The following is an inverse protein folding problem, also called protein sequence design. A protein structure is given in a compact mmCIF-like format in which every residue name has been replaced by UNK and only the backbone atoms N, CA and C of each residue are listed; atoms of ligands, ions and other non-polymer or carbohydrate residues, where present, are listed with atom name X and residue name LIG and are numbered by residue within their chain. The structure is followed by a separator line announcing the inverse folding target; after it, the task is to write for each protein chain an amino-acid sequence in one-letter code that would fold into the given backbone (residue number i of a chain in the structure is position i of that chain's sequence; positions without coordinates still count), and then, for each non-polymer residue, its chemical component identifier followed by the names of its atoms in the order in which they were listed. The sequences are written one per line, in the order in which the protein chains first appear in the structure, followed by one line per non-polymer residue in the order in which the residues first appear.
data_IF_444060075124
#
_entry.id   IF_444060075124
#
_cell.length_a   1.000
_cell.length_b   1.000
_cell.length_c   1.000
_cell.angle_alpha   90.00
_cell.angle_beta   90.00
_cell.angle_gamma   90.00
#
_symmetry.space_group_name_H-M   'P 1'
#
loop_
_entity.id
_entity.type
_entity.pdbx_description
1 polymer ?
#
# COMPACT_ATOMS: atom_id res chain seq x y z
N UNK A 1 9.21 42.95 18.46
CA UNK A 1 8.73 42.41 16.99
C UNK A 1 9.51 42.64 16.07
N UNK A 2 10.59 41.51 16.16
CA UNK A 2 11.92 40.79 15.42
C UNK A 2 12.22 39.44 15.39
N UNK A 3 11.23 38.66 15.91
CA UNK A 3 11.93 37.48 15.83
C UNK A 3 10.85 36.46 14.55
N UNK A 4 9.90 36.80 13.89
CA UNK A 4 9.40 36.34 13.12
C UNK A 4 9.92 35.99 11.94
N UNK A 5 11.11 36.87 10.85
CA UNK A 5 11.58 36.48 10.54
C UNK A 5 12.56 35.31 10.26
N UNK A 6 13.00 35.09 11.58
CA UNK A 6 14.23 34.25 11.79
C UNK A 6 13.33 32.86 12.24
N UNK A 7 11.88 32.60 12.33
CA UNK A 7 11.32 31.33 12.64
C UNK A 7 10.90 31.04 10.85
N UNK A 8 10.72 31.95 9.93
CA UNK A 8 10.70 31.57 8.56
C UNK A 8 11.77 30.61 8.03
N UNK A 9 13.12 31.65 8.59
CA UNK A 9 14.12 31.17 7.65
C UNK A 9 14.33 29.70 8.41
N UNK A 10 13.89 29.93 9.64
CA UNK A 10 14.46 28.18 10.43
C UNK A 10 13.30 27.60 9.67
N UNK A 11 12.29 27.76 9.44
CA UNK A 11 11.00 26.44 8.78
C UNK A 11 11.41 26.15 7.46
N UNK A 12 12.16 27.41 6.87
CA UNK A 12 12.55 27.05 5.35
C UNK A 12 14.19 26.41 5.30
N UNK A 13 14.92 26.47 6.41
CA UNK A 13 15.98 25.45 6.53
C UNK A 13 15.23 24.23 7.05
N UNK A 14 13.92 23.78 7.65
CA UNK A 14 14.03 22.50 7.96
C UNK A 14 12.99 21.73 7.06
N UNK A 15 12.36 22.85 5.66
CA UNK A 15 11.63 21.90 4.53
C UNK A 15 12.91 21.79 3.72
N UNK A 16 14.27 22.57 3.59
CA UNK A 16 15.23 21.95 2.90
C UNK A 16 15.57 21.05 3.47
N UNK A 17 16.24 20.97 4.36
CA UNK A 17 16.42 19.35 5.58
C UNK A 17 15.45 18.08 5.33
N UNK A 18 14.22 18.41 5.31
CA UNK A 18 13.60 17.40 4.60
C UNK A 18 13.69 16.85 3.20
N UNK A 19 14.13 17.96 2.53
CA UNK A 19 14.68 17.47 0.86
C UNK A 19 15.64 16.88 1.02
N UNK A 20 16.49 16.48 2.74
CA UNK A 20 17.60 15.59 2.67
C UNK A 20 17.44 14.14 3.14
N UNK A 21 16.41 13.67 3.35
CA UNK A 21 15.69 12.51 3.56
C UNK A 21 15.26 11.61 2.71
N UNK A 22 16.03 11.26 1.85
CA UNK A 22 15.37 9.72 1.19
C UNK A 22 16.74 9.40 0.36
N UNK A 23 17.78 8.79 1.39
CA UNK A 23 18.71 8.37 0.65
C UNK A 23 18.13 6.93 -0.12
N UNK A 24 18.31 6.81 -1.05
CA UNK A 24 18.00 5.32 -2.27
C UNK A 24 19.81 5.68 -2.48
N UNK A 25 20.53 4.66 -1.46
CA UNK A 25 21.50 3.87 -1.97
C UNK A 25 20.85 2.27 -2.86
N UNK A 26 21.29 2.86 -4.27
CA UNK A 26 21.52 2.06 -5.40
C UNK A 26 22.66 2.19 -4.96
N UNK A 27 23.49 0.70 -5.27
CA UNK A 27 24.78 0.12 -5.79
C UNK A 27 25.49 0.96 -6.98
N UNK A 28 24.73 1.36 -8.09
CA UNK A 28 24.39 1.97 -9.31
C UNK A 28 25.88 2.92 -9.60
N UNK A 29 26.90 2.96 -8.89
CA UNK A 29 27.73 3.74 -8.34
C UNK A 29 29.34 3.75 -8.85
N UNK A 30 29.40 1.98 -8.18
CA UNK A 30 30.67 1.73 -8.30
C UNK A 30 30.75 0.76 -9.56
N UNK A 31 30.98 1.52 -10.42
CA UNK A 31 31.26 0.65 -11.97
C UNK A 31 32.99 1.01 -11.80
N UNK A 32 34.02 -0.23 -12.28
CA UNK A 32 35.42 0.46 -11.88
C UNK A 32 35.90 0.35 -13.51
N UNK A 33 35.38 0.86 -14.37
CA UNK A 33 36.07 1.27 -15.59
C UNK A 33 35.83 2.45 -15.79
N UNK A 34 37.43 3.08 -16.09
CA UNK A 34 37.77 4.32 -16.85
C UNK A 34 37.30 5.66 -16.04
N UNK A 35 37.50 5.61 -14.39
CA UNK A 35 37.91 7.11 -14.02
C UNK A 35 39.04 7.33 -13.90
N UNK A 36 39.99 8.18 -15.40
CA UNK A 36 40.76 9.00 -15.01
C UNK A 36 41.09 10.20 -14.09
N UNK A 37 42.04 9.73 -13.51
CA UNK A 37 42.65 10.91 -12.06
C UNK A 37 41.63 11.81 -12.56
N UNK A 38 40.80 12.33 -11.81
CA UNK A 38 40.04 13.47 -11.37
C UNK A 38 38.67 13.90 -10.54
N UNK A 39 38.58 14.76 -10.49
CA UNK A 39 37.91 14.64 -8.77
C UNK A 39 36.55 13.89 -8.98
N UNK A 40 35.94 13.32 -8.42
CA UNK A 40 34.61 13.00 -8.92
C UNK A 40 33.43 13.68 -8.58
N UNK A 41 32.89 13.72 -9.74
CA UNK A 41 31.84 15.03 -9.76
C UNK A 41 30.86 14.23 -9.07
N UNK A 42 30.03 15.60 -7.95
CA UNK A 42 28.95 15.62 -7.27
C UNK A 42 27.86 16.08 -8.52
N UNK A 43 26.79 15.56 -7.89
CA UNK A 43 25.68 15.94 -8.32
C UNK A 43 25.58 17.07 -7.85
N UNK A 44 25.09 18.50 -9.25
CA UNK A 44 25.21 19.47 -8.54
C UNK A 44 24.07 20.52 -7.76
N UNK A 45 22.78 19.43 -8.00
CA UNK A 45 21.47 19.93 -7.53
C UNK A 45 21.60 18.96 -5.87
N UNK A 46 22.16 18.12 -5.46
CA UNK A 46 22.05 17.28 -4.42
C UNK A 46 23.25 17.55 -3.42
N UNK A 47 24.92 17.86 -4.31
CA UNK A 47 25.83 18.23 -3.91
C UNK A 47 26.59 16.94 -3.19
N UNK A 48 25.45 15.87 -2.58
CA UNK A 48 25.81 14.45 -1.80
C UNK A 48 26.15 13.34 -3.02
N UNK A 49 25.40 12.88 -4.15
CA UNK A 49 25.32 11.74 -4.80
C UNK A 49 27.04 11.67 -6.22
N UNK A 50 27.23 10.83 -6.43
CA UNK A 50 28.48 11.06 -7.75
C UNK A 50 27.49 11.06 -8.56
N UNK A 51 27.42 11.75 -9.39
CA UNK A 51 26.91 12.37 -10.62
C UNK A 51 27.85 11.58 -12.03
N UNK A 52 27.18 11.31 -13.08
CA UNK A 52 27.67 11.34 -14.51
C UNK A 52 28.35 12.20 -14.77
N UNK A 53 29.34 11.84 -16.09
CA UNK A 53 29.79 12.99 -16.63
C UNK A 53 29.37 13.60 -17.81
N UNK A 54 27.77 13.14 -18.21
CA UNK A 54 27.24 13.46 -18.57
C UNK A 54 25.85 14.54 -18.42
N UNK A 55 26.84 15.71 -18.90
CA UNK A 55 26.24 17.24 -18.00
C UNK A 55 24.55 17.66 -18.60
N UNK A 56 24.14 18.15 -18.30
CA UNK A 56 22.42 18.56 -18.49
C UNK A 56 22.64 20.15 -18.64
N UNK A 57 22.20 20.85 -19.76
CA UNK A 57 22.67 22.13 -20.66
C UNK A 57 21.19 22.15 -20.43
N UNK A 58 21.02 23.61 -19.47
CA UNK A 58 19.81 24.74 -19.58
C UNK A 58 20.44 25.90 -19.56
N UNK A 59 19.44 26.39 -20.25
CA UNK A 59 19.43 28.59 -19.98
C UNK A 59 19.10 28.89 -18.78
N UNK A 60 20.02 29.61 -18.04
CA UNK A 60 19.94 30.53 -17.04
C UNK A 60 20.82 32.05 -17.52
N UNK A 61 19.79 32.88 -17.30
CA UNK A 61 20.17 34.38 -17.78
C UNK A 61 20.32 34.49 -18.99
N UNK A 62 20.11 33.84 -19.75
CA UNK A 62 20.39 33.53 -21.51
C UNK A 62 21.49 32.92 -21.74
N UNK A 63 22.43 32.13 -20.81
CA UNK A 63 23.63 31.50 -20.49
C UNK A 63 23.18 30.32 -20.42
N UNK A 64 23.92 29.28 -21.42
CA UNK A 64 23.91 27.88 -21.36
C UNK A 64 25.15 27.13 -20.17
N UNK A 65 24.14 26.93 -18.93
CA UNK A 65 24.77 26.37 -17.81
C UNK A 65 24.82 24.83 -18.07
N UNK A 66 25.99 24.60 -17.89
CA UNK A 66 25.98 22.77 -17.54
C UNK A 66 25.97 22.30 -16.19
N UNK A 67 25.14 21.41 -15.83
CA UNK A 67 24.97 20.52 -14.76
C UNK A 67 24.94 18.86 -14.67
N UNK A 68 26.03 18.51 -13.92
CA UNK A 68 26.46 17.22 -13.97
C UNK A 68 25.00 16.33 -12.72
N UNK A 69 24.48 15.94 -13.01
CA UNK A 69 23.32 14.95 -12.65
C UNK A 69 23.66 13.59 -11.96
N UNK A 70 23.09 13.18 -10.49
CA UNK A 70 23.55 11.90 -10.75
C UNK A 70 22.03 11.27 -11.47
N UNK A 71 22.27 9.70 -11.38
CA UNK A 71 21.62 9.00 -12.42
C UNK A 71 20.10 8.89 -11.91
N UNK A 72 19.99 9.33 -10.80
CA UNK A 72 18.96 9.32 -9.92
C UNK A 72 17.83 10.31 -10.28
N UNK A 73 18.37 11.73 -10.35
CA UNK A 73 18.10 12.93 -10.84
C UNK A 73 18.21 13.62 -11.71
N UNK A 74 18.99 12.82 -13.02
CA UNK A 74 18.40 13.41 -14.24
C UNK A 74 17.69 12.44 -14.63
N UNK A 75 17.37 10.88 -13.98
CA UNK A 75 16.15 10.69 -14.87
C UNK A 75 14.71 11.10 -14.34
N UNK A 76 14.34 11.88 -13.05
CA UNK A 76 13.81 12.61 -12.81
C UNK A 76 13.06 13.77 -13.65
N UNK A 77 14.32 13.99 -13.65
CA UNK A 77 14.29 15.63 -14.39
C UNK A 77 14.13 15.57 -15.86
N UNK A 78 14.29 14.44 -16.64
CA UNK A 78 13.75 14.58 -17.76
C UNK A 78 12.75 13.66 -18.11
N UNK A 79 12.32 12.58 -16.91
CA UNK A 79 11.09 12.32 -17.16
C UNK A 79 10.03 14.16 -16.41
N UNK A 80 10.40 14.49 -15.92
CA UNK A 80 9.36 16.08 -15.78
C UNK A 80 9.26 16.95 -17.26
N UNK A 81 10.32 17.21 -17.89
CA UNK A 81 10.19 18.15 -19.03
C UNK A 81 10.14 17.15 -20.59
N UNK A 82 10.28 16.26 -21.13
CA UNK A 82 9.88 15.28 -21.97
C UNK A 82 9.13 15.53 -22.28
N UNK A 83 7.51 15.56 -21.19
CA UNK A 83 6.61 14.30 -21.25
C UNK A 83 5.36 15.63 -21.59
N UNK A 84 5.35 16.65 -22.00
CA UNK A 84 4.17 17.66 -23.15
C UNK A 84 3.36 16.88 -24.28
N UNK A 85 3.72 15.80 -24.33
CA UNK A 85 3.26 15.23 -26.09
C UNK A 85 3.21 14.10 -26.05
N UNK A 86 2.24 13.33 -26.94
CA UNK A 86 1.71 12.11 -27.30
C UNK A 86 3.34 10.86 -26.81
N UNK A 87 4.19 11.04 -27.37
CA UNK A 87 5.11 10.78 -27.32
C UNK A 87 6.18 10.48 -25.71
N UNK A 88 5.74 11.23 -25.09
CA UNK A 88 5.78 10.83 -23.84
C UNK A 88 5.57 9.77 -22.96
N UNK A 89 4.15 9.50 -23.39
CA UNK A 89 3.88 8.29 -22.12
C UNK A 89 4.46 7.18 -23.30
N UNK A 90 4.54 6.98 -23.80
CA UNK A 90 5.31 5.78 -25.00
C UNK A 90 6.64 5.40 -24.31
N UNK A 91 7.67 6.70 -23.81
CA UNK A 91 8.63 6.85 -23.67
C UNK A 91 8.58 6.60 -22.03
N UNK A 92 7.88 6.92 -20.71
CA UNK A 92 7.49 6.87 -19.96
C UNK A 92 7.24 5.02 -19.68
N UNK A 93 6.63 4.78 -21.06
CA UNK A 93 6.37 2.80 -20.38
C UNK A 93 7.33 2.18 -20.81
N UNK A 94 8.29 2.88 -21.83
CA UNK A 94 9.78 2.06 -21.94
C UNK A 94 10.71 2.04 -21.03
N UNK A 95 10.42 3.23 -20.35
CA UNK A 95 11.64 2.93 -18.98
C UNK A 95 11.22 2.15 -17.42
N UNK A 96 9.67 2.32 -17.53
CA UNK A 96 9.15 1.46 -16.70
C UNK A 96 9.21 -0.16 -16.83
N UNK A 97 9.26 -0.75 -18.31
CA UNK A 97 9.21 -1.73 -18.87
C UNK A 97 10.87 -2.24 -19.19
N UNK A 98 11.55 -1.11 -19.00
CA UNK A 98 13.29 -1.62 -19.39
C UNK A 98 13.92 -1.54 -17.50
N UNK A 99 13.18 -0.74 -16.69
CA UNK A 99 13.66 -0.90 -15.57
C UNK A 99 12.81 -2.04 -14.69
N UNK A 100 11.76 -2.43 -15.11
CA UNK A 100 11.12 -4.05 -14.28
C UNK A 100 11.84 -5.32 -15.14
N UNK A 101 11.98 -4.92 -16.20
CA UNK A 101 12.91 -6.09 -17.12
C UNK A 101 14.07 -6.42 -15.88
N UNK A 102 14.99 -5.27 -15.67
CA UNK A 102 16.15 -5.45 -15.08
C UNK A 102 16.07 -5.34 -13.92
N UNK A 103 15.39 -5.66 -12.79
CA UNK A 103 14.81 -5.63 -12.07
C UNK A 103 14.63 -6.94 -11.99
N UNK A 104 14.24 -7.70 -12.69
CA UNK A 104 13.57 -9.33 -13.09
C UNK A 104 14.84 -10.23 -14.04
N UNK A 105 15.47 -9.62 -14.40
CA UNK A 105 16.70 -10.08 -15.05
C UNK A 105 16.05 -11.18 -15.84
N UNK A 106 15.16 -10.27 -16.65
CA UNK A 106 14.89 -10.45 -17.79
C UNK A 106 13.07 -11.31 -18.12
N UNK A 107 12.90 -11.62 -17.08
CA UNK A 107 12.15 -12.61 -16.35
C UNK A 107 10.49 -11.96 -16.90
N UNK A 108 10.31 -10.42 -16.54
CA UNK A 108 9.09 -9.60 -16.87
C UNK A 108 9.42 -8.24 -18.32
N UNK A 109 8.22 -9.21 -19.35
CA UNK A 109 8.81 -8.19 -20.52
C UNK A 109 7.41 -7.46 -20.85
N UNK A 110 7.21 -6.46 -20.02
CA UNK A 110 5.61 -6.23 -19.93
C UNK A 110 5.71 -4.33 -19.64
N UNK A 111 4.43 -4.24 -21.12
CA UNK A 111 3.87 -3.09 -20.82
C UNK A 111 3.51 -2.59 -19.83
N UNK A 112 3.00 -1.52 -19.39
CA UNK A 112 2.44 -0.51 -18.20
C UNK A 112 1.69 0.61 -19.20
N UNK A 113 0.73 0.81 -17.69
CA UNK A 113 -0.25 1.81 -18.23
C UNK A 113 0.35 3.45 -18.03
N UNK A 114 -0.14 4.49 -18.50
CA UNK A 114 0.71 5.31 -18.75
C UNK A 114 0.47 6.60 -17.88
N UNK A 115 -0.88 6.33 -17.59
CA UNK A 115 -1.62 7.15 -16.44
C UNK A 115 -2.67 6.86 -15.14
N UNK A 116 -3.14 7.27 -14.62
CA UNK A 116 -3.99 6.62 -13.64
C UNK A 116 -5.37 6.40 -13.75
N UNK A 117 -5.79 7.12 -14.81
CA UNK A 117 -7.08 6.93 -15.57
C UNK A 117 -7.20 5.50 -16.35
N UNK A 118 -5.83 5.29 -17.10
CA UNK A 118 -5.58 3.61 -17.50
C UNK A 118 -5.38 2.68 -16.32
N UNK A 119 -5.25 3.07 -15.66
CA UNK A 119 -4.50 2.19 -14.53
C UNK A 119 -6.28 1.63 -13.61
N UNK A 120 -6.59 2.84 -12.89
CA UNK A 120 -8.26 2.48 -12.22
C UNK A 120 -8.98 2.25 -13.31
N UNK A 121 -10.08 2.77 -14.49
CA UNK A 121 -10.53 3.00 -15.36
C UNK A 121 -10.95 1.91 -16.52
N UNK A 122 -11.83 1.48 -16.66
CA UNK A 122 -12.49 0.91 -17.70
C UNK A 122 -13.28 1.45 -18.69
N UNK A 123 -12.92 1.02 -20.15
CA UNK A 123 -13.81 1.53 -21.32
C UNK A 123 -14.69 1.30 -20.84
N UNK A 124 -15.91 1.95 -21.47
CA UNK A 124 -17.32 2.40 -21.00
C UNK A 124 -18.08 0.96 -21.62
N UNK A 125 -17.94 0.30 -22.79
CA UNK A 125 -18.70 -0.25 -23.53
C UNK A 125 -18.65 -1.75 -23.56
N UNK A 126 -17.43 -2.76 -22.96
CA UNK A 126 -17.54 -3.80 -23.44
C UNK A 126 -17.02 -4.37 -22.02
N UNK A 127 -16.32 -4.71 -20.52
CA UNK A 127 -15.33 -4.27 -20.40
C UNK A 127 -15.97 -5.43 -19.44
N UNK A 128 -15.86 -7.12 -19.35
CA UNK A 128 -16.07 -8.25 -18.74
C UNK A 128 -16.55 -8.29 -16.80
N UNK A 129 -15.56 -6.70 -16.41
CA UNK A 129 -15.55 -6.36 -15.07
C UNK A 129 -17.20 -5.02 -14.73
N UNK A 130 -18.16 -5.57 -15.88
CA UNK A 130 -19.66 -4.82 -14.88
C UNK A 130 -19.55 -4.93 -13.15
N UNK A 131 -19.14 -6.16 -13.19
CA UNK A 131 -19.06 -6.20 -11.65
C UNK A 131 -18.17 -5.27 -10.75
N UNK A 132 -17.26 -4.44 -11.16
CA UNK A 132 -16.43 -3.79 -10.65
C UNK A 132 -17.00 -2.12 -11.27
N UNK A 133 -18.02 -2.07 -11.59
CA UNK A 133 -18.55 -0.83 -12.05
C UNK A 133 -18.60 0.15 -10.45
N UNK A 134 -18.60 -0.12 -9.43
CA UNK A 134 -18.60 0.53 -8.68
C UNK A 134 -17.34 1.15 -7.62
N UNK A 135 -16.36 0.72 -8.31
CA UNK A 135 -14.15 0.48 -8.63
C UNK A 135 -13.89 1.12 -9.60
N UNK A 136 -14.81 1.18 -10.19
CA UNK A 136 -14.21 2.01 -11.36
C UNK A 136 -13.72 3.36 -11.30
N UNK A 137 -12.51 3.10 -11.89
CA UNK A 137 -11.65 4.90 -11.61
C UNK A 137 -11.44 5.20 -9.60
N UNK A 138 -10.97 3.84 -9.45
CA UNK A 138 -10.72 3.94 -7.75
C UNK A 138 -9.13 2.99 -8.03
N UNK A 139 -8.70 3.66 -7.22
CA UNK A 139 -6.82 2.82 -7.15
C UNK A 139 -6.56 2.73 -5.08
N UNK A 140 -5.78 1.48 -5.73
CA UNK A 140 -4.99 1.43 -4.58
C UNK A 140 -3.60 1.89 -4.41
N UNK A 141 -3.63 3.21 -3.45
CA UNK A 141 -2.01 3.21 -3.37
C UNK A 141 -1.04 2.71 -2.38
N UNK A 142 -0.47 1.75 -2.67
CA UNK A 142 0.41 0.85 -1.04
C UNK A 142 1.69 0.99 -1.16
N UNK A 143 1.82 1.82 0.10
CA UNK A 143 3.32 1.91 0.81
C UNK A 143 3.77 0.70 1.66
N UNK A 144 4.80 -0.20 1.73
CA UNK A 144 5.52 -0.97 2.48
C UNK A 144 7.03 -0.62 2.87
N UNK A 145 7.06 -0.95 4.07
CA UNK A 145 8.43 -0.45 4.83
C UNK A 145 9.33 -1.24 5.68
N UNK A 146 10.30 -1.72 5.68
CA UNK A 146 11.07 -2.72 6.52
C UNK A 146 11.03 -2.34 8.18
N UNK A 147 10.78 -3.21 9.30
CA UNK A 147 10.81 -2.90 10.37
C UNK A 147 11.89 -3.11 10.76
N UNK A 148 12.66 -2.02 11.17
CA UNK A 148 13.82 -2.20 11.87
C UNK A 148 14.91 -2.69 11.02
N UNK A 149 14.93 -2.65 9.81
CA UNK A 149 16.35 -2.61 8.61
C UNK A 149 17.46 -2.09 9.25
N UNK A 150 17.19 -0.47 9.57
CA UNK A 150 18.07 0.18 9.42
C UNK A 150 18.98 -0.29 11.38
N UNK A 151 18.20 -0.88 11.63
CA UNK A 151 18.95 -0.58 13.63
C UNK A 151 19.52 -2.81 12.90
N UNK A 152 18.85 -3.39 12.45
CA UNK A 152 19.34 -4.59 11.79
C UNK A 152 21.08 -4.28 11.23
N UNK A 153 20.85 -3.51 9.84
CA UNK A 153 22.30 -2.71 9.40
C UNK A 153 23.66 -2.40 10.52
N UNK A 154 23.11 -1.69 11.60
CA UNK A 154 23.91 -1.30 12.24
C UNK A 154 24.59 -2.38 13.12
N UNK A 155 24.15 -3.17 13.26
CA UNK A 155 24.31 -4.84 13.84
C UNK A 155 25.50 -5.47 13.13
N UNK A 156 25.78 -5.32 11.86
CA UNK A 156 26.21 -5.91 11.08
C UNK A 156 28.10 -5.29 11.23
N UNK A 157 28.75 -6.74 11.34
CA UNK A 157 30.57 -5.94 11.99
C UNK A 157 31.33 -5.99 10.93
N UNK A 158 31.24 -6.78 9.20
CA UNK A 158 31.91 -6.97 8.36
C UNK A 158 31.06 -6.09 7.17
N UNK A 159 32.14 -5.68 6.08
CA UNK A 159 31.06 -5.40 5.03
C UNK A 159 30.77 -6.77 4.09
N UNK A 160 31.50 -7.46 4.21
CA UNK A 160 30.55 -8.98 3.41
C UNK A 160 28.84 -9.10 4.04
N UNK A 161 28.65 -8.78 5.41
CA UNK A 161 27.53 -8.76 5.87
C UNK A 161 26.52 -7.93 5.50
N UNK A 162 27.12 -6.44 5.30
CA UNK A 162 26.17 -5.91 4.65
C UNK A 162 25.89 -5.79 3.25
N UNK A 163 26.65 -6.53 2.50
CA UNK A 163 26.54 -7.25 0.76
C UNK A 163 25.36 -8.29 1.01
N UNK A 164 25.74 -8.90 1.59
CA UNK A 164 24.60 -10.25 1.93
C UNK A 164 23.51 -10.20 2.49
N UNK A 165 23.46 -9.00 3.22
CA UNK A 165 21.81 -8.33 3.87
C UNK A 165 21.07 -7.45 2.61
N UNK A 166 21.85 -6.87 1.95
CA UNK A 166 21.70 -6.23 0.53
C UNK A 166 20.92 -6.91 -0.17
N UNK A 167 21.68 -8.36 -0.66
CA UNK A 167 21.03 -8.94 -1.50
C UNK A 167 20.13 -9.80 -1.30
N UNK A 168 20.13 -10.22 0.39
CA UNK A 168 18.63 -10.91 0.44
C UNK A 168 17.95 -10.23 0.52
N UNK A 169 17.89 -8.97 0.39
CA UNK A 169 16.56 -7.88 0.26
C UNK A 169 16.11 -7.79 -1.26
N UNK A 170 17.33 -7.62 -1.87
CA UNK A 170 17.29 -7.32 -3.56
C UNK A 170 16.45 -8.57 -3.89
N UNK A 171 17.31 -10.05 -3.59
CA UNK A 171 16.63 -10.95 -4.12
C UNK A 171 14.77 -10.96 -3.75
N UNK A 172 14.70 -10.97 -2.48
CA UNK A 172 13.34 -11.23 -2.27
C UNK A 172 12.61 -9.98 -3.00
N UNK A 173 12.98 -8.80 -3.01
CA UNK A 173 12.07 -8.06 -3.68
C UNK A 173 11.92 -8.25 -5.26
N UNK A 174 13.12 -8.64 -5.71
CA UNK A 174 12.87 -9.53 -7.47
C UNK A 174 12.30 -10.74 -7.44
N UNK A 175 12.21 -11.97 -6.62
CA UNK A 175 11.59 -12.52 -6.22
C UNK A 175 9.62 -12.29 -6.07
N UNK A 176 9.34 -11.17 -5.31
CA UNK A 176 8.60 -10.78 -5.27
C UNK A 176 7.98 -10.03 -6.72
N UNK A 177 8.24 -9.63 -7.40
CA UNK A 177 8.05 -8.83 -8.64
C UNK A 177 7.60 -10.28 -9.86
N UNK A 178 8.64 -10.72 -9.69
CA UNK A 178 8.31 -12.00 -10.89
C UNK A 178 6.92 -12.62 -10.20
N UNK A 179 7.25 -13.29 -9.08
CA UNK A 179 5.91 -13.57 -8.52
C UNK A 179 4.55 -13.11 -9.06
N UNK A 180 4.76 -11.88 -8.55
CA UNK A 180 3.36 -11.27 -8.85
C UNK A 180 3.21 -10.47 -10.28
N UNK A 181 4.34 -10.60 -11.41
CA UNK A 181 3.30 -10.47 -12.60
C UNK A 181 3.67 -11.87 -13.37
N UNK A 182 4.21 -13.01 -12.84
CA UNK A 182 3.62 -14.79 -13.01
C UNK A 182 2.25 -14.35 -13.16
N UNK A 183 1.69 -13.74 -11.69
CA UNK A 183 0.35 -14.63 -11.42
C UNK A 183 -0.83 -13.96 -11.49
N UNK A 184 -0.43 -12.16 -11.93
CA UNK A 184 -1.30 -11.36 -12.47
C UNK A 184 -1.14 -11.00 -14.27
N UNK A 185 -0.10 -10.71 -14.32
CA UNK A 185 0.37 -10.40 -15.50
C UNK A 185 -0.47 -11.31 -16.92
N UNK A 186 -1.58 -11.70 -16.60
CA UNK A 186 -2.17 -12.50 -17.62
C UNK A 186 -3.34 -12.33 -17.66
N UNK A 187 -3.69 -12.28 -16.13
CA UNK A 187 -5.08 -11.63 -15.88
C UNK A 187 -5.87 -10.64 -16.27
N UNK A 188 -7.39 -10.53 -16.89
CA UNK A 188 -7.71 -9.81 -17.39
C UNK A 188 -7.65 -8.67 -16.32
N UNK A 189 -8.14 -8.96 -15.42
CA UNK A 189 -8.06 -7.79 -13.86
C UNK A 189 -7.18 -7.21 -13.58
N UNK A 190 -5.71 -7.69 -14.61
CA UNK A 190 -4.33 -6.59 -13.82
C UNK A 190 -4.21 -6.33 -15.64
N UNK A 191 -4.61 -6.31 -16.67
CA UNK A 191 -4.29 -5.91 -18.36
C UNK A 191 -5.43 -5.06 -18.57
N UNK A 192 -4.79 -3.80 -19.04
CA UNK A 192 -5.68 -2.79 -19.81
C UNK A 192 -5.29 -2.98 -21.36
N UNK A 193 -6.73 -3.76 -22.29
CA UNK A 193 -6.34 -3.70 -23.54
C UNK A 193 -6.90 -2.84 -24.71
N UNK A 194 -7.92 -1.80 -23.85
CA UNK A 194 -8.81 -0.85 -24.68
C UNK A 194 -7.94 0.55 -25.08
N UNK A 195 -6.40 0.14 -24.82
CA UNK A 195 -5.76 1.62 -24.75
C UNK A 195 -5.64 1.71 -26.46
N UNK A 196 -5.70 3.18 -27.07
CA UNK A 196 -5.26 3.46 -28.29
C UNK A 196 -3.44 3.61 -28.30
N UNK A 197 -3.23 2.45 -28.33
CA UNK A 197 -1.71 1.98 -28.56
C UNK A 197 -1.32 2.85 -29.62
N UNK A 198 -0.02 3.58 -29.84
CA UNK A 198 0.42 3.84 -30.97
C UNK A 198 0.70 3.09 -32.04
N UNK A 199 0.43 3.47 -33.47
CA UNK A 199 0.36 2.39 -34.47
C UNK A 199 1.34 1.60 -33.85
N UNK A 200 2.39 1.62 -33.41
CA UNK A 200 3.62 0.35 -33.77
C UNK A 200 3.28 -0.31 -32.82
N UNK A 201 2.49 -0.24 -31.90
CA UNK A 201 1.87 -1.39 -30.46
C UNK A 201 0.59 -1.82 -30.67
N UNK A 202 0.16 -1.91 -31.00
CA UNK A 202 -1.63 -2.09 -31.49
C UNK A 202 -1.90 -2.86 -30.42
N UNK A 203 -1.25 -4.05 -30.46
CA UNK A 203 -2.30 -5.72 -29.68
C UNK A 203 -1.71 -5.89 -28.86
N UNK A 204 -0.63 -5.24 -27.80
CA UNK A 204 -0.44 -5.82 -26.66
C UNK A 204 -0.56 -5.00 -25.54
N UNK A 205 -1.25 -5.87 -24.78
CA UNK A 205 -1.89 -5.32 -23.52
C UNK A 205 -0.87 -5.12 -22.59
N UNK A 206 -1.55 -3.34 -22.00
CA UNK A 206 -0.75 -2.96 -20.78
C UNK A 206 -0.91 -3.21 -19.26
N UNK A 207 -0.24 -3.63 -18.48
CA UNK A 207 -0.39 -3.90 -16.86
C UNK A 207 -0.54 -3.02 -16.64
N UNK A 208 -2.05 -3.18 -15.69
CA UNK A 208 -2.06 -2.09 -14.70
C UNK A 208 -1.65 -1.83 -13.53
N UNK A 209 -0.29 -1.35 -13.42
CA UNK A 209 0.75 -0.98 -12.57
C UNK A 209 1.86 0.08 -12.66
N UNK A 210 1.78 0.99 -11.44
CA UNK A 210 2.64 1.72 -11.36
C UNK A 210 3.35 1.88 -10.23
N UNK A 211 4.70 1.76 -10.38
CA UNK A 211 5.77 2.11 -9.25
C UNK A 211 6.09 2.96 -9.22
N UNK A 212 6.59 3.56 -8.08
CA UNK A 212 6.68 5.09 -7.95
C UNK A 212 7.81 4.75 -6.89
N UNK A 213 8.24 4.16 -6.26
CA UNK A 213 9.40 3.90 -5.31
C UNK A 213 9.64 2.48 -5.30
N UNK A 214 11.13 1.95 -5.22
CA UNK A 214 11.55 0.54 -5.56
C UNK A 214 13.19 0.84 -4.63
N UNK A 215 13.12 0.70 -3.79
CA UNK A 215 14.77 0.95 -3.00
C UNK A 215 14.90 0.88 -1.65
N UNK A 216 16.03 -0.02 -1.15
CA UNK A 216 16.33 -0.35 0.25
C UNK A 216 14.83 -1.53 -0.01
N UNK A 217 14.50 -1.03 0.97
CA UNK A 217 12.91 -1.60 2.07
C UNK A 217 11.92 -1.43 2.07
N UNK A 218 11.74 -0.08 1.07
CA UNK A 218 10.72 0.89 0.70
C UNK A 218 10.05 0.28 -0.38
N UNK A 219 8.49 0.13 -0.38
CA UNK A 219 8.56 -0.21 -1.78
C UNK A 219 6.49 0.87 -1.64
N UNK A 220 6.76 1.57 -2.75
CA UNK A 220 5.56 2.58 -2.98
C UNK A 220 5.05 1.95 -4.78
N UNK A 221 3.53 1.34 -4.57
CA UNK A 221 3.13 1.04 -5.98
C UNK A 221 1.34 1.57 -6.13
N UNK A 222 1.16 1.53 -7.01
CA UNK A 222 -0.44 1.95 -7.24
C UNK A 222 -0.94 0.93 -8.23
N UNK A 223 -2.02 0.55 -8.36
CA UNK A 223 -2.58 -0.56 -8.83
C UNK A 223 -4.36 -0.31 -8.59
N UNK A 224 -5.00 -0.75 -9.97
CA UNK A 224 -6.50 -0.91 -9.25
C UNK A 224 -7.53 -0.90 -8.17
N UNK A 225 -8.21 -0.50 -8.05
CA UNK A 225 -8.47 -0.44 -6.17
C UNK A 225 -9.02 -2.20 -5.93
N UNK A 226 -9.21 -2.78 -6.86
CA UNK A 226 -9.67 -4.48 -6.68
C UNK A 226 -8.38 -5.36 -6.59
N UNK A 227 -7.52 -4.57 -7.21
CA UNK A 227 -5.89 -5.78 -7.13
C UNK A 227 -4.95 -4.99 -5.13
N UNK A 228 -5.93 -4.18 -5.04
CA UNK A 228 -5.47 -3.94 -3.39
C UNK A 228 -5.00 -4.93 -2.83
N UNK A 229 -5.67 -5.64 -1.90
CA UNK A 229 -5.81 -6.51 -1.24
C UNK A 229 -5.23 -8.12 -1.90
N UNK A 230 -5.42 -8.36 -3.07
CA UNK A 230 -4.68 -9.35 -3.50
C UNK A 230 -3.40 -9.28 -3.62
N UNK A 231 -2.78 -8.12 -4.12
CA UNK A 231 -1.13 -7.87 -3.92
C UNK A 231 -1.07 -7.15 -2.93
N UNK A 232 -0.92 -7.11 -1.80
CA UNK A 232 -0.64 -6.65 -0.80
C UNK A 232 -0.89 -7.72 -0.24
N UNK A 233 -1.91 -9.19 0.15
CA UNK A 233 -1.47 -10.25 0.63
C UNK A 233 -0.27 -11.04 -0.52
N UNK A 234 -0.06 -11.06 -1.43
CA UNK A 234 1.21 -11.66 -2.32
C UNK A 234 2.38 -11.52 -1.45
N UNK A 235 2.42 -9.54 -1.63
CA UNK A 235 3.66 -9.31 -1.13
C UNK A 235 3.83 -9.88 0.65
N UNK A 236 2.97 -10.03 1.18
CA UNK A 236 3.66 -10.72 2.85
C UNK A 236 3.74 -12.19 3.05
N UNK A 237 3.00 -12.82 1.54
CA UNK A 237 3.08 -13.81 1.25
C UNK A 237 4.24 -14.46 1.01
N UNK A 238 5.52 -13.59 0.31
CA UNK A 238 6.77 -13.25 -0.58
C UNK A 238 7.53 -13.54 1.20
N UNK A 239 8.28 -14.29 0.80
CA UNK A 239 9.41 -14.69 2.23
C UNK A 239 10.37 -14.02 1.81
N UNK A 240 10.67 -12.93 2.92
CA UNK A 240 11.55 -11.72 3.30
C UNK A 240 12.42 -12.69 4.14
N UNK A 241 13.50 -13.28 4.02
CA UNK A 241 14.55 -13.75 4.76
C UNK A 241 16.18 -13.37 5.00
N UNK A 242 16.45 -13.15 5.91
CA UNK A 242 17.93 -13.20 5.87
C UNK A 242 18.56 -13.87 7.30
N UNK A 243 19.66 -14.82 6.92
CA UNK A 243 20.21 -15.96 7.90
C UNK A 243 19.15 -16.91 8.64
N UNK A 244 17.65 -17.15 7.63
CA UNK A 244 16.81 -17.90 8.59
C UNK A 244 16.52 -17.02 8.95
N UNK A 245 15.95 -16.25 9.66
CA UNK A 245 15.10 -15.01 10.13
C UNK A 245 14.02 -14.31 8.93
N UNK A 246 12.95 -14.35 9.14
CA UNK A 246 11.87 -13.74 9.04
C UNK A 246 12.32 -12.15 9.44
N UNK A 247 12.21 -11.45 7.94
CA UNK A 247 12.31 -9.74 7.77
C UNK A 247 10.72 -9.76 7.71
N UNK A 248 10.38 -8.03 8.92
CA UNK A 248 9.06 -8.10 9.02
C UNK A 248 9.20 -6.89 8.20
N UNK A 249 7.19 -6.29 7.87
CA UNK A 249 7.26 -5.10 6.86
C UNK A 249 6.01 -4.34 7.52
N UNK A 250 6.00 -3.09 7.22
CA UNK A 250 4.44 -2.84 7.98
C UNK A 250 4.08 -1.96 6.75
N UNK A 251 2.83 -1.83 6.18
CA UNK A 251 2.31 -1.68 4.95
C UNK A 251 1.05 -0.77 5.37
N UNK A 252 0.95 0.18 4.28
CA UNK A 252 -0.18 1.05 4.72
C UNK A 252 -1.03 1.62 3.22
N UNK A 253 -2.09 1.17 3.11
CA UNK A 253 -3.08 0.99 1.47
C UNK A 253 -3.71 2.29 1.74
N UNK A 254 -4.15 3.51 0.90
CA UNK A 254 -5.10 3.98 0.37
C UNK A 254 -5.85 3.71 -0.65
N UNK A 255 -7.06 3.37 0.00
CA UNK A 255 -7.95 2.80 -1.44
C UNK A 255 -8.79 4.35 -1.40
N UNK A 256 -8.38 4.69 -2.92
CA UNK A 256 -9.09 6.43 -3.47
C UNK A 256 -9.32 6.18 -5.09
N UNK A 257 -10.22 7.79 -5.16
CA UNK A 257 -10.47 7.73 -6.40
C UNK A 257 -9.00 8.16 -7.20
N UNK A 258 -8.79 8.15 -8.34
CA UNK A 258 -8.12 8.17 -9.40
C UNK A 258 -7.31 9.53 -9.44
N UNK A 259 -8.77 10.83 -9.05
CA UNK A 259 -8.79 12.03 -9.34
C UNK A 259 -8.26 12.89 -7.71
N UNK A 260 -7.89 11.75 -6.96
CA UNK A 260 -7.42 12.25 -5.51
C UNK A 260 -5.46 12.18 -5.65
N UNK A 261 -4.98 13.74 -5.47
CA UNK A 261 -4.19 14.04 -5.79
C UNK A 261 -2.83 12.84 -5.38
N UNK A 262 -1.98 12.38 -6.12
CA UNK A 262 -0.86 11.64 -5.63
C UNK A 262 -0.32 11.67 -4.49
N UNK A 263 0.54 13.28 -4.14
CA UNK A 263 1.01 13.18 -3.25
C UNK A 263 -0.24 12.71 -1.50
N UNK A 264 -1.32 13.06 -1.48
CA UNK A 264 -2.09 12.93 -0.58
C UNK A 264 -2.35 11.59 -0.29
N UNK A 265 -2.32 10.78 -1.26
CA UNK A 265 -2.67 9.49 -1.57
C UNK A 265 -1.63 8.41 -1.03
N UNK A 266 -0.23 8.94 -1.17
CA UNK A 266 0.94 8.06 -0.52
C UNK A 266 1.01 8.90 0.65
N UNK A 267 0.83 10.26 0.95
CA UNK A 267 1.25 10.40 2.76
C UNK A 267 0.16 9.88 3.32
N UNK A 268 -1.16 9.84 3.26
CA UNK A 268 -1.88 8.71 3.41
C UNK A 268 -1.31 7.56 3.88
N UNK A 269 -0.95 6.62 2.84
CA UNK A 269 -0.44 5.38 2.87
C UNK A 269 0.66 5.28 3.86
N UNK A 270 1.46 6.52 3.89
CA UNK A 270 2.52 6.36 4.51
C UNK A 270 2.77 6.58 5.86
N UNK A 271 1.75 7.50 6.34
CA UNK A 271 0.80 7.41 7.35
C UNK A 271 0.54 5.77 8.28
N UNK A 272 -0.39 5.53 7.69
CA UNK A 272 -0.60 4.25 7.66
C UNK A 272 0.21 3.57 8.04
N UNK A 273 1.20 3.02 7.13
CA UNK A 273 2.45 2.32 7.68
C UNK A 273 3.30 2.49 8.76
N UNK A 274 3.78 3.69 9.41
CA UNK A 274 3.96 4.57 10.13
C UNK A 274 2.87 4.20 11.87
N UNK A 275 1.82 4.21 11.60
CA UNK A 275 0.85 3.75 12.27
C UNK A 275 0.64 2.36 12.59
N UNK A 276 1.38 1.34 11.81
CA UNK A 276 1.48 -0.20 12.05
C UNK A 276 3.04 -0.29 12.89
N UNK A 277 3.48 0.38 12.34
CA UNK A 277 5.39 0.28 13.40
C UNK A 277 4.97 1.07 14.40
N UNK A 278 4.07 2.02 15.16
CA UNK A 278 3.95 2.60 15.91
C UNK A 278 3.38 1.12 16.87
N UNK A 279 2.11 0.26 16.31
CA UNK A 279 2.18 -0.51 16.81
C UNK A 279 2.97 -1.64 17.24
N UNK A 280 3.34 -2.39 16.21
CA UNK A 280 4.62 -3.53 16.44
C UNK A 280 5.42 -3.24 14.86
N UNK A 281 7.58 -3.23 15.64
CA UNK A 281 8.04 -3.51 14.36
C UNK A 281 8.52 -5.05 14.81
N UNK A 282 7.57 -5.70 15.26
CA UNK A 282 8.35 -7.18 15.56
C UNK A 282 7.32 -8.60 14.58
N UNK A 283 6.16 -8.01 13.86
CA UNK A 283 5.36 -8.66 12.94
C UNK A 283 5.09 -8.22 11.56
N UNK A 284 4.75 -8.63 10.35
CA UNK A 284 3.79 -8.40 9.25
C UNK A 284 2.49 -7.14 10.02
N UNK A 285 2.09 -6.40 9.60
CA UNK A 285 1.18 -5.24 10.21
C UNK A 285 0.86 -4.87 8.51
N UNK A 286 -0.05 -4.44 8.48
CA UNK A 286 -0.68 -3.17 7.68
C UNK A 286 -2.35 -2.85 7.99
N UNK A 287 -2.69 -1.27 7.64
CA UNK A 287 -3.72 -0.32 7.72
C UNK A 287 -3.80 -0.34 6.46
N UNK A 288 -5.30 0.08 6.27
CA UNK A 288 -6.09 0.41 5.00
C UNK A 288 -7.11 1.50 5.10
N UNK A 289 -7.23 2.20 4.36
CA UNK A 289 -8.45 3.35 4.60
C UNK A 289 -8.74 3.35 2.88
N UNK A 290 -10.70 3.31 3.36
CA UNK A 290 -11.21 3.83 1.77
C UNK A 290 -11.66 5.09 1.71
N UNK A 291 -11.13 6.04 1.07
CA UNK A 291 -11.68 7.35 0.73
C UNK A 291 -13.21 7.14 -0.41
N UNK A 292 -13.89 7.32 -0.31
CA UNK A 292 -15.20 7.19 -0.90
C UNK A 292 -14.99 8.40 -1.67
N UNK A 293 -15.17 9.81 -1.16
CA UNK A 293 -15.23 10.88 -2.11
C UNK A 293 -13.88 11.11 -2.52
N UNK A 294 -13.07 12.40 -3.49
CA UNK A 294 -12.27 12.76 -3.70
C UNK A 294 -11.89 13.78 -1.65
N UNK A 295 -12.49 13.82 -1.19
CA UNK A 295 -12.19 14.17 0.13
C UNK A 295 -11.09 13.57 0.66
N UNK A 296 -9.91 14.01 1.41
CA UNK A 296 -8.96 13.18 2.01
C UNK A 296 -8.66 14.05 2.91
N UNK A 297 -8.44 12.94 4.60
CA UNK A 297 -8.01 13.56 5.40
C UNK A 297 -7.06 14.46 5.48
N UNK A 298 -7.12 15.83 6.30
CA UNK A 298 -6.92 17.25 5.85
C UNK A 298 -5.60 16.85 7.51
N UNK A 299 -6.25 16.40 8.69
CA UNK A 299 -5.62 16.45 9.96
C UNK A 299 -5.53 15.08 10.07
N UNK A 300 -4.12 14.80 11.41
CA UNK A 300 -3.60 13.62 11.85
C UNK A 300 -4.64 12.29 11.90
N UNK A 301 -4.24 11.23 10.97
CA UNK A 301 -5.12 9.96 11.40
C UNK A 301 -5.63 9.58 12.72
N UNK A 302 -5.27 10.10 13.63
CA UNK A 302 -5.65 9.43 14.98
C UNK A 302 -6.95 10.34 15.12
N UNK A 303 -6.79 11.70 14.91
CA UNK A 303 -7.84 12.52 15.00
C UNK A 303 -9.30 12.58 14.16
N UNK A 304 -8.69 11.71 12.87
CA UNK A 304 -9.67 11.54 11.56
C UNK A 304 -10.15 10.41 11.75
N UNK A 305 -9.69 9.17 12.68
CA UNK A 305 -10.66 7.61 13.02
C UNK A 305 -11.18 8.28 14.57
N UNK A 306 -10.59 9.78 15.82
CA UNK A 306 -11.49 9.91 16.36
C UNK A 306 -13.20 10.13 16.27
N UNK A 307 -13.04 11.37 14.74
CA UNK A 307 -14.22 11.95 14.21
C UNK A 307 -15.30 11.44 13.40
N UNK A 308 -14.38 9.93 12.83
CA UNK A 308 -15.23 9.28 12.40
C UNK A 308 -15.50 8.11 12.97
N UNK A 309 -15.35 7.21 14.26
CA UNK A 309 -15.47 6.49 14.82
C UNK A 309 -15.60 6.80 16.53
N UNK A 310 -15.66 7.77 16.67
CA UNK A 310 -16.17 8.36 18.55
C UNK A 310 -14.93 7.33 19.38
N UNK A 311 -15.34 7.36 20.29
CA UNK A 311 -15.24 6.23 20.94
C UNK A 311 -14.71 4.94 20.54
N UNK A 312 -15.19 4.30 19.51
CA UNK A 312 -14.65 2.97 18.81
C UNK A 312 -13.36 3.33 18.57
N UNK A 313 -13.05 4.67 18.18
CA UNK A 313 -11.58 4.64 17.32
C UNK A 313 -10.09 4.21 18.73
N UNK A 314 -10.41 4.28 19.65
CA UNK A 314 -9.15 3.54 20.19
C UNK A 314 -9.41 1.98 20.43
N UNK A 315 -10.27 1.57 19.53
CA UNK A 315 -10.24 0.10 19.18
C UNK A 315 -10.17 -0.23 17.78
N UNK A 316 -9.40 0.85 16.83
CA UNK A 316 -9.24 0.44 15.78
C UNK A 316 -7.60 0.40 15.69
N UNK A 317 -7.35 -0.72 14.68
CA UNK A 317 -5.94 -1.20 14.83
C UNK A 317 -5.48 -1.90 13.86
N UNK A 318 -4.29 -1.67 13.36
CA UNK A 318 -3.82 -2.25 12.05
C UNK A 318 -4.03 -3.68 12.13
N UNK A 319 -3.60 -4.61 11.33
CA UNK A 319 -4.17 -5.82 10.99
C UNK A 319 -3.15 -6.64 10.71
N UNK A 320 -3.03 -8.17 10.77
CA UNK A 320 -2.12 -9.25 10.42
C UNK A 320 -2.24 -9.30 8.78
N UNK A 321 -1.40 -9.62 8.13
CA UNK A 321 -1.69 -10.21 6.53
C UNK A 321 -2.60 -11.72 6.81
N UNK A 322 -3.24 -11.76 6.17
CA UNK A 322 -3.87 -13.16 5.58
C UNK A 322 -3.24 -14.45 5.77
N UNK A 323 -3.26 -15.40 7.15
CA UNK A 323 -2.46 -16.06 7.38
C UNK A 323 -3.19 -17.29 6.75
N UNK A 324 -2.55 -18.07 6.18
CA UNK A 324 -2.98 -19.53 4.90
C UNK A 324 -2.46 -19.60 4.07
N UNK A 325 -2.44 -20.55 3.34
CA UNK A 325 -2.68 -20.89 1.97
C UNK A 325 -3.24 -20.45 0.79
N UNK A 326 -2.90 -20.38 -0.49
CA UNK A 326 -3.61 -19.87 -1.98
C UNK A 326 -5.09 -20.63 -1.12
N UNK A 327 -5.34 -21.19 -1.53
CA UNK A 327 -7.11 -22.24 -1.12
C UNK A 327 -7.45 -21.72 -0.12
N UNK A 328 -7.02 -21.56 1.30
CA UNK A 328 -7.73 -20.89 2.78
C UNK A 328 -7.76 -19.74 2.45
N UNK A 329 -7.35 -18.80 1.37
CA UNK A 329 -7.82 -17.85 0.72
C UNK A 329 -9.26 -17.64 -0.25
N UNK A 330 -9.12 -18.25 -0.98
CA UNK A 330 -9.65 -18.76 -2.17
C UNK A 330 -11.37 -18.99 -1.54
N UNK A 331 -10.73 -19.78 -0.26
CA UNK A 331 -12.33 -19.67 0.52
C UNK A 331 -12.99 -19.15 1.69
N UNK A 332 -12.06 -18.41 1.90
CA UNK A 332 -12.35 -16.96 2.81
C UNK A 332 -13.06 -15.93 1.91
N UNK A 333 -12.77 -16.11 0.65
CA UNK A 333 -13.00 -15.11 0.23
C UNK A 333 -14.43 -15.81 -1.07
N UNK A 334 -14.67 -16.94 -1.27
CA UNK A 334 -16.04 -17.44 -1.03
C UNK A 334 -16.89 -17.73 0.02
N UNK A 335 -16.72 -17.57 0.96
CA UNK A 335 -17.28 -16.99 1.83
C UNK A 335 -17.96 -16.10 2.05
N UNK A 336 -16.96 -15.18 2.14
CA UNK A 336 -17.04 -13.30 2.05
C UNK A 336 -18.08 -13.24 0.67
N UNK A 337 -18.04 -13.72 -0.39
CA UNK A 337 -19.26 -13.60 -1.55
C UNK A 337 -20.76 -14.31 -1.05
N UNK A 338 -20.42 -15.37 -0.52
CA UNK A 338 -21.95 -15.99 -0.41
C UNK A 338 -22.36 -15.12 1.20
N UNK A 339 -21.51 -14.91 2.11
CA UNK A 339 -21.71 -13.70 3.09
C UNK A 339 -22.58 -12.12 2.36
N UNK A 340 -21.88 -11.65 1.52
CA UNK A 340 -22.91 -10.63 1.02
C UNK A 340 -23.62 -10.74 0.08
N UNK A 341 -23.75 -11.59 -0.17
CA UNK A 341 -25.09 -12.14 -1.08
C UNK A 341 -26.01 -12.27 -0.24
N UNK A 342 -25.99 -12.82 0.85
CA UNK A 342 -26.86 -13.32 1.97
C UNK A 342 -27.45 -11.73 3.23
N UNK A 343 -25.96 -11.33 3.09
CA UNK A 343 -26.29 -9.83 3.90
C UNK A 343 -26.87 -8.88 3.62
N UNK A 344 -28.23 -8.15 3.97
CA UNK A 344 -28.85 -6.98 3.63
C UNK A 344 -27.65 -5.92 4.02
N UNK A 345 -27.10 -5.45 3.05
CA UNK A 345 -26.00 -4.15 3.31
C UNK A 345 -26.44 -2.89 3.85
N UNK A 346 -27.14 -2.62 3.55
CA UNK A 346 -27.72 -1.03 3.72
C UNK A 346 -28.76 -1.21 5.12
N UNK A 347 -28.93 -2.54 5.78
CA UNK A 347 -29.50 -2.65 7.49
C UNK A 347 -28.42 -2.80 8.26
N UNK A 348 -27.09 -3.56 7.65
CA UNK A 348 -26.00 -3.82 8.44
C UNK A 348 -25.58 -1.96 8.82
N UNK A 349 -25.25 -1.50 7.61
CA UNK A 349 -25.16 0.14 7.42
C UNK A 349 -25.72 1.00 8.32
N UNK A 350 -27.25 0.60 8.49
CA UNK A 350 -27.84 1.64 9.51
C UNK A 350 -27.72 0.97 11.07
N UNK A 351 -27.44 -0.28 11.26
CA UNK A 351 -27.06 -0.65 12.37
C UNK A 351 -26.11 -0.15 13.02
N UNK A 352 -24.59 0.03 12.32
CA UNK A 352 -23.60 0.67 12.31
C UNK A 352 -23.56 1.86 13.01
N UNK A 353 -24.57 2.84 11.50
CA UNK A 353 -24.70 4.07 11.70
C UNK A 353 -25.67 4.84 12.83
N UNK A 354 -26.34 4.45 13.29
CA UNK A 354 -27.37 4.48 14.36
C UNK A 354 -26.42 3.81 15.88
N UNK A 355 -25.28 3.14 15.98
CA UNK A 355 -24.63 2.84 16.99
C UNK A 355 -23.58 4.03 16.83
N UNK A 356 -23.00 4.40 15.71
CA UNK A 356 -22.02 5.20 15.84
C UNK A 356 -22.61 7.14 16.53
N UNK A 357 -24.06 7.26 15.77
CA UNK A 357 -24.86 8.38 16.08
C UNK A 357 -25.04 8.24 18.28
N UNK A 358 -25.32 6.82 18.37
CA UNK A 358 -25.56 6.82 20.04
C UNK A 358 -24.11 7.19 20.52
N UNK A 359 -23.04 6.88 19.68
CA UNK A 359 -21.83 7.14 20.84
C UNK A 359 -21.77 8.78 20.60
N UNK A 360 -22.08 9.58 19.29
CA UNK A 360 -21.30 10.96 19.36
C UNK A 360 -22.15 11.46 20.15
N UNK A 361 -23.66 11.50 20.49
CA UNK A 361 -24.55 11.51 21.76
C UNK A 361 -24.47 11.96 23.37
N UNK A 362 -23.60 10.17 23.16
CA UNK A 362 -23.06 10.11 24.79
C UNK A 362 -22.36 11.20 25.28
N UNK A 363 -21.62 11.47 24.61
CA UNK A 363 -20.24 12.91 25.28
C UNK A 363 -18.95 11.90 25.47
N UNK A 364 -17.85 12.83 25.97
CA UNK A 364 -16.47 11.79 25.40
C UNK A 364 -15.95 11.20 26.86
N UNK A 365 -16.94 10.93 27.92
CA UNK A 365 -16.55 10.73 28.88
C UNK A 365 -16.35 8.93 29.27
N UNK A 366 -15.11 8.44 29.00
CA UNK A 366 -15.35 6.99 28.73
C UNK A 366 -16.38 5.89 28.16
N UNK A 367 -15.70 4.84 27.96
CA UNK A 367 -17.01 3.56 27.92
C UNK A 367 -17.05 3.23 29.37
N UNK A 368 -18.55 3.59 29.42
CA UNK A 368 -19.32 3.66 30.34
C UNK A 368 -20.20 2.78 30.59
N UNK A 369 -21.16 2.18 31.53
CA UNK A 369 -21.96 0.82 30.88
C UNK A 369 -23.09 0.71 30.13
N UNK A 370 -23.36 2.16 30.01
CA UNK A 370 -24.06 2.28 28.95
C UNK A 370 -23.66 2.00 27.23
N UNK A 371 -22.66 2.28 26.87
CA UNK A 371 -21.84 2.21 25.72
C UNK A 371 -21.56 0.79 25.48
N UNK A 372 -21.37 -0.27 26.42
CA UNK A 372 -21.03 -1.57 26.23
C UNK A 372 -22.65 -2.20 25.67
N UNK A 373 -23.38 -1.83 26.54
CA UNK A 373 -24.68 -1.99 26.47
C UNK A 373 -25.08 -1.92 24.96
N UNK A 374 -25.18 -0.56 24.34
CA UNK A 374 -24.92 -0.49 22.65
C UNK A 374 -24.29 -1.20 21.90
N UNK A 375 -23.17 -1.59 22.46
CA UNK A 375 -22.07 -2.40 21.74
C UNK A 375 -22.53 -4.02 21.51
N UNK A 376 -23.30 -4.17 23.12
CA UNK A 376 -23.65 -6.03 22.68
C UNK A 376 -24.77 -5.79 22.04
N UNK A 377 -25.97 -5.07 22.23
CA UNK A 377 -26.94 -4.92 21.42
C UNK A 377 -27.29 -5.05 20.05
N UNK A 378 -26.26 -4.08 19.09
CA UNK A 378 -25.56 -4.25 17.86
C UNK A 378 -25.27 -5.38 17.33
N UNK A 379 -24.59 -6.05 18.24
CA UNK A 379 -23.42 -7.18 18.01
C UNK A 379 -24.69 -7.85 18.31
N UNK A 380 -25.36 -8.56 18.99
CA UNK A 380 -26.86 -9.70 18.85
C UNK A 380 -27.81 -9.08 17.62
N UNK A 381 -27.83 -8.12 17.59
CA UNK A 381 -28.76 -7.68 16.10
C UNK A 381 -28.38 -7.88 15.37
N UNK A 382 -27.16 -7.76 14.63
CA UNK A 382 -26.10 -8.32 13.68
C UNK A 382 -25.58 -9.68 13.36
N UNK A 383 -25.69 -10.16 14.26
CA UNK A 383 -25.30 -11.95 14.29
C UNK A 383 -26.95 -12.39 14.64
N UNK A 384 -27.77 -11.59 14.71
CA UNK A 384 -29.51 -12.42 14.40
C UNK A 384 -29.37 -12.52 12.98
N UNK A 385 -29.48 -10.78 12.44
CA UNK A 385 -29.13 -11.11 10.41
C UNK A 385 -28.49 -12.08 9.99
N UNK A 386 -27.52 -12.60 10.99
CA UNK A 386 -26.47 -13.67 10.05
C UNK A 386 -27.23 -14.92 10.79
N UNK A 387 -27.79 -15.22 11.39
CA UNK A 387 -29.33 -16.47 11.87
C UNK A 387 -30.06 -16.50 11.06
N UNK A 388 -30.90 -15.29 10.83
CA UNK A 388 -31.75 -15.32 9.71
C UNK A 388 -31.40 -15.83 8.45
N UNK A 389 -30.21 -15.33 8.09
CA UNK A 389 -30.01 -15.95 6.61
C UNK A 389 -29.21 -17.07 6.14
N UNK A 390 -28.81 -18.07 7.68
CA UNK A 390 -28.54 -19.15 7.82
C UNK A 390 -26.61 -18.87 7.30
N UNK A 391 -26.43 -17.87 7.63
CA UNK A 391 -25.11 -16.88 7.46
C UNK A 391 -23.31 -17.61 8.36
N UNK A 392 -24.12 -18.61 9.61
CA UNK A 392 -23.53 -18.00 10.60
C UNK A 392 -22.07 -18.72 10.56
N UNK A 393 -21.60 -19.95 9.72
CA UNK A 393 -20.54 -20.72 9.67
C UNK A 393 -19.25 -19.79 8.38
N UNK A 394 -20.11 -19.00 7.77
CA UNK A 394 -19.12 -17.94 6.81
C UNK A 394 -19.37 -16.83 7.57
N UNK A 395 -19.31 -16.10 9.16
CA UNK A 395 -19.12 -15.22 9.24
C UNK A 395 -17.83 -15.69 10.51
N UNK A 396 -18.23 -16.94 10.64
CA UNK A 396 -16.54 -17.38 11.37
C UNK A 396 -15.50 -17.65 10.69
N UNK A 397 -15.61 -17.78 9.50
CA UNK A 397 -14.73 -18.10 8.59
C UNK A 397 -13.96 -16.10 8.84
N UNK A 398 -14.65 -15.47 7.95
CA UNK A 398 -14.54 -14.23 7.97
C UNK A 398 -13.80 -13.46 8.81
N UNK A 399 -14.57 -13.91 10.37
CA UNK A 399 -13.30 -13.26 11.37
C UNK A 399 -12.05 -13.44 11.30
N UNK A 400 -11.75 -14.46 11.02
CA UNK A 400 -10.03 -14.93 10.66
C UNK A 400 -9.59 -13.97 9.78
N UNK A 401 -10.35 -13.48 8.51
CA UNK A 401 -9.77 -12.49 7.96
C UNK A 401 -9.21 -11.05 8.53
N UNK A 402 -10.12 -10.67 9.18
CA UNK A 402 -9.51 -9.73 10.25
C UNK A 402 -9.82 -10.22 11.10
N UNK A 403 -9.11 -11.24 11.83
CA UNK A 403 -8.67 -11.74 13.38
C UNK A 403 -8.79 -9.97 14.37
N UNK A 404 -10.42 -10.35 14.95
CA UNK A 404 -10.68 -9.48 15.77
C UNK A 404 -9.25 -9.33 17.58
N UNK A 405 -8.68 -8.44 17.70
CA UNK A 405 -7.35 -8.36 18.70
C UNK A 405 -7.42 -9.31 19.19
N UNK A 406 -8.25 -10.82 19.87
CA UNK A 406 -8.22 -11.96 20.24
C UNK A 406 -6.65 -12.74 20.60
N UNK A 407 -6.16 -12.53 21.60
CA UNK A 407 -5.17 -13.00 22.65
C UNK A 407 -4.04 -12.67 21.90
N UNK A 408 -3.37 -12.76 21.02
CA UNK A 408 -2.16 -12.43 20.01
C UNK A 408 -1.52 -10.89 20.15
N UNK A 409 -2.57 -10.44 19.99
CA UNK A 409 -2.54 -8.79 20.04
C UNK A 409 -2.39 -8.15 21.86
N UNK A 410 -3.18 -8.82 22.52
CA UNK A 410 -3.33 -8.55 24.06
C UNK A 410 -1.98 -9.25 24.37
N UNK A 411 -1.41 -9.94 23.85
CA UNK A 411 0.00 -10.89 24.32
C UNK A 411 1.19 -9.73 23.76
N UNK A 412 0.95 -9.00 22.55
CA UNK A 412 1.86 -8.63 21.96
C UNK A 412 2.76 -7.04 22.84
N UNK A 413 4.08 -6.87 23.40
CA UNK A 413 4.67 -6.20 24.21
C UNK A 413 3.99 -4.62 23.85
N UNK A 414 3.29 -4.26 23.77
CA UNK A 414 2.80 -2.98 22.72
C UNK A 414 2.38 -2.01 23.81
N UNK A 415 1.21 -2.54 24.41
CA UNK A 415 0.44 -2.31 25.42
C UNK A 415 0.83 -2.19 26.73
N UNK A 416 0.88 -0.87 27.42
CA UNK A 416 1.04 -1.16 28.67
C UNK A 416 0.50 -2.26 29.42
N UNK A 417 0.87 -3.91 30.27
CA UNK A 417 -0.02 -4.62 31.00
C UNK A 417 -1.62 -3.86 31.51
N UNK A 418 -1.22 -2.47 32.05
CA UNK A 418 -2.36 -1.95 32.55
C UNK A 418 -3.36 -1.41 31.93
N UNK A 419 -3.09 -1.06 30.55
CA UNK A 419 -3.64 -0.89 29.07
C UNK A 419 -4.34 -2.00 28.77
N UNK A 420 -3.67 -3.39 28.25
CA UNK A 420 -4.24 -4.71 28.25
C UNK A 420 -5.40 -5.11 29.34
N UNK A 421 -5.06 -4.41 30.81
CA UNK A 421 -6.17 -5.36 31.42
C UNK A 421 -7.13 -4.32 31.18
N UNK A 422 -7.14 -3.13 31.42
CA UNK A 422 -8.35 -2.13 31.37
C UNK A 422 -9.18 -2.93 29.81
N UNK A 423 -8.54 -2.61 28.93
CA UNK A 423 -8.53 -3.32 27.19
C UNK A 423 -9.47 -4.66 27.54
N UNK A 424 -8.73 -5.67 27.90
CA UNK A 424 -9.24 -6.99 28.54
C UNK A 424 -11.18 -7.12 28.96
N UNK A 425 -11.07 -5.77 30.13
CA UNK A 425 -12.14 -5.87 30.41
C UNK A 425 -13.36 -4.97 29.91
N UNK A 426 -12.88 -4.31 28.40
CA UNK A 426 -14.41 -3.73 27.92
C UNK A 426 -14.39 -3.66 26.43
N UNK A 427 -13.46 -5.07 26.21
CA UNK A 427 -13.67 -5.27 24.68
C UNK A 427 -14.52 -6.42 24.21
N UNK A 428 -14.89 -7.06 25.34
CA UNK A 428 -15.84 -8.44 24.51
C UNK A 428 -16.93 -7.91 23.51
N UNK A 429 -17.41 -6.37 23.72
CA UNK A 429 -18.11 -6.37 22.79
C UNK A 429 -17.80 -5.51 21.82
N UNK A 430 -16.93 -4.72 22.26
CA UNK A 430 -16.51 -3.48 21.03
C UNK A 430 -15.47 -4.13 19.95
N UNK A 431 -14.53 -5.40 20.10
CA UNK A 431 -14.29 -6.03 19.37
C UNK A 431 -15.11 -7.32 18.28
N UNK A 432 -16.53 -7.36 18.63
CA UNK A 432 -17.78 -8.03 17.26
C UNK A 432 -17.76 -6.72 16.78
N UNK A 433 -18.02 -5.56 17.19
CA UNK A 433 -18.27 -5.18 16.20
C UNK A 433 -17.37 -4.58 14.88
N UNK A 434 -16.52 -4.48 15.25
CA UNK A 434 -14.90 -4.01 14.15
C UNK A 434 -14.85 -5.03 12.89
N UNK A 435 -14.94 -6.06 13.25
CA UNK A 435 -15.03 -7.31 11.88
C UNK A 435 -16.72 -6.26 10.64
N UNK A 436 -17.63 -6.23 11.24
CA UNK A 436 -18.66 -5.58 10.89
C UNK A 436 -18.35 -3.91 10.37
N UNK A 437 -17.42 -3.37 11.19
CA UNK A 437 -17.18 -1.61 10.26
C UNK A 437 -16.37 -2.13 9.27
N UNK A 438 -14.86 -3.00 9.23
CA UNK A 438 -14.40 -3.38 8.15
C UNK A 438 -14.74 -4.32 7.17
N UNK A 439 -15.84 -4.87 7.44
CA UNK A 439 -16.66 -5.55 6.35
C UNK A 439 -17.74 -4.35 5.17
N UNK A 440 -18.19 -3.16 5.91
CA UNK A 440 -19.07 -2.52 5.53
C UNK A 440 -18.11 -1.60 4.81
N UNK A 441 -16.50 -1.22 5.03
CA UNK A 441 -16.14 -0.55 4.56
C UNK A 441 -15.15 -0.87 3.74
N UNK A 442 -14.79 -2.29 3.61
CA UNK A 442 -14.28 -2.90 2.34
C UNK A 442 -15.09 -3.84 1.51
N UNK A 443 -16.25 -3.51 1.81
CA UNK A 443 -17.40 -3.81 1.51
C UNK A 443 -17.13 -4.38 -0.18
N UNK A 444 -17.07 -3.31 -1.27
CA UNK A 444 -16.82 -3.49 -2.39
C UNK A 444 -15.04 -3.52 -3.10
N UNK A 445 -14.24 -3.77 -2.26
CA UNK A 445 -13.09 -3.86 -2.25
C UNK A 445 -12.47 -5.35 -2.26
N UNK A 446 -13.26 -6.20 -1.46
CA UNK A 446 -12.61 -7.52 -1.12
C UNK A 446 -13.39 -8.65 -2.46
N UNK A 447 -12.60 -9.04 -2.95
CA UNK A 447 -13.48 -9.59 -4.39
C UNK A 447 -12.39 -10.89 -4.30
N UNK A 448 -13.82 -12.05 -5.08
CA UNK A 448 -13.55 -13.05 -5.20
C UNK A 448 -12.06 -13.61 -6.50
N UNK A 449 -11.61 -14.56 -6.32
CA UNK A 449 -10.40 -14.83 -7.49
C UNK A 449 -11.36 -15.16 -8.77
N UNK A 450 -12.70 -15.86 -8.33
CA UNK A 450 -13.39 -15.76 -9.65
C UNK A 450 -13.86 -14.66 -10.26
N UNK A 451 -14.35 -13.59 -9.63
CA UNK A 451 -14.77 -12.21 -10.02
C UNK A 451 -13.18 -11.56 -10.66
N UNK A 452 -12.33 -11.98 -10.54
CA UNK A 452 -10.87 -11.39 -10.60
C UNK A 452 -10.38 -11.77 -12.04
N UNK A 453 -11.59 -13.04 -12.38
CA UNK A 453 -10.91 -13.76 -14.00
C UNK A 453 -10.01 -14.76 -13.13
N UNK A 454 -8.99 -14.83 -11.81
CA UNK A 454 -8.09 -15.98 -11.99
C UNK A 454 -8.84 -17.40 -11.78
N UNK A 455 -8.30 -18.05 -13.63
CA UNK A 455 -8.38 -19.43 -13.84
C UNK A 455 -7.63 -20.05 -12.59
N UNK A 456 -8.54 -20.84 -11.79
CA UNK A 456 -8.15 -22.28 -10.78
C UNK A 456 -7.06 -23.11 -12.29
N UNK A 457 -5.93 -22.95 -12.25
CA UNK A 457 -5.15 -24.15 -12.83
C UNK A 457 -5.51 -25.15 -11.95
N UNK A 458 -6.28 -26.29 -12.51
CA UNK A 458 -6.44 -27.20 -11.72
C UNK A 458 -4.69 -27.91 -11.97
N UNK A 459 -4.37 -27.87 -10.40
CA UNK A 459 -3.13 -28.93 -10.09
C UNK A 459 -3.07 -29.51 -10.76
N UNK A 460 -2.71 -29.72 -12.58
CA UNK A 460 -2.52 -31.56 -12.90
C UNK A 460 -1.29 -31.54 -11.60
N UNK A 461 -1.36 -32.99 -11.22
CA UNK A 461 -0.58 -33.64 -10.51
C UNK A 461 0.62 -33.77 -11.41
N UNK A 462 1.31 -33.40 -12.03
CA UNK A 462 2.57 -33.68 -12.63
C UNK A 462 3.44 -34.97 -10.68
N UNK A 463 3.26 -36.01 -11.23
CA UNK A 463 3.34 -37.32 -10.34
C UNK A 463 4.54 -37.70 -11.24
#
# INVERSE_FOLDING_TARGET
MSEFPRLIRELQNEVNLTRQQTLSLSLAGLCDDDVGIGDPLTCHWEGLRPAKPRALTRKENGEDQSYHLSPSVASRYFSGRTYQGKDANSQIASIKKDFIKTETDGEVDKFFSYDLEQLGGFSNNASPFSNFSNLNNKMAVIYIDGNDFGAKRKTLETANDYREFDQAILSARKNFLIHLFKTWGGQEAFLNREIDAPEDRENEPHCRFELLQWGGDELLFIVPAWLGFPILRQFFQTPFEWNGKPLTHAAGMALCSIKTPISRAQALAIELAEWCKSVSRKENLYAALALESIDYPTQPLETFFEQRFHSLAQYHFPHRPFSGTAENWSQQLDSFEALKDGLPRARVIQHLLDLLEELREGGTCHPDAQHEQCFEKTANDLETILGENELNIHFDNWRTLFPAIDEVWLNSTVLKPEKIQEIRHTLPSAQRIWPWLYLVEYWDYLLTDSTLGVEKKEAQNDQ
#
